data_IF_385707601127
#
_entry.id   IF_385707601127
#
_cell.length_a   1.000
_cell.length_b   1.000
_cell.length_c   1.000
_cell.angle_alpha   90.00
_cell.angle_beta   90.00
_cell.angle_gamma   90.00
#
_symmetry.space_group_name_H-M   'P 1'
#
loop_
_entity.id
_entity.type
_entity.pdbx_description
1 polymer ?
#
# COMPACT_ATOMS: atom_id res chain seq x y z
N UNK A 1 49.73 23.47 -10.13
CA UNK A 1 49.36 21.80 -10.32
C UNK A 1 48.35 21.61 -9.01
N UNK A 2 48.03 22.51 -8.25
CA UNK A 2 47.44 22.42 -6.47
C UNK A 2 46.24 22.43 -6.67
N UNK A 3 45.28 23.44 -7.73
CA UNK A 3 44.12 23.84 -7.98
C UNK A 3 42.77 22.72 -8.28
N UNK A 4 43.90 22.02 -9.10
CA UNK A 4 42.78 20.77 -10.44
C UNK A 4 42.72 19.99 -9.75
N UNK A 5 43.61 19.13 -8.96
CA UNK A 5 43.52 18.44 -7.99
C UNK A 5 42.40 18.37 -6.96
N UNK A 6 42.35 19.18 -6.37
CA UNK A 6 41.13 19.22 -4.79
C UNK A 6 39.84 19.50 -5.85
N UNK A 7 39.94 20.51 -6.59
CA UNK A 7 38.19 20.48 -7.28
C UNK A 7 38.16 18.88 -8.24
N UNK A 8 38.70 18.13 -8.84
CA UNK A 8 38.40 16.84 -8.90
C UNK A 8 38.24 15.87 -7.85
N UNK A 9 38.92 15.57 -7.05
CA UNK A 9 38.67 14.89 -5.41
C UNK A 9 37.45 15.42 -5.13
N UNK A 10 36.59 16.27 -4.61
CA UNK A 10 35.38 17.23 -4.07
C UNK A 10 34.36 16.47 -4.79
N UNK A 11 34.36 16.58 -6.11
CA UNK A 11 33.34 16.02 -7.24
C UNK A 11 33.28 14.84 -7.23
N UNK A 12 34.69 13.88 -7.51
CA UNK A 12 34.48 12.17 -7.18
C UNK A 12 33.53 12.01 -5.62
N UNK A 13 34.31 12.62 -4.55
CA UNK A 13 33.44 12.72 -2.95
C UNK A 13 31.97 13.14 -3.17
N UNK A 14 31.83 13.65 -3.97
CA UNK A 14 29.91 14.18 -3.66
C UNK A 14 29.45 13.31 -4.96
N UNK A 15 29.82 13.23 -5.90
CA UNK A 15 29.36 11.97 -6.97
C UNK A 15 29.19 10.66 -5.98
N UNK A 16 30.65 10.43 -5.52
CA UNK A 16 30.49 8.70 -4.84
C UNK A 16 29.36 8.77 -3.33
N UNK A 17 29.54 9.68 -2.81
CA UNK A 17 28.60 9.84 -1.93
C UNK A 17 27.01 10.58 -2.07
N UNK A 18 26.84 10.58 -3.03
CA UNK A 18 25.33 10.70 -3.82
C UNK A 18 25.01 9.40 -4.19
N UNK A 19 25.76 8.47 -4.97
CA UNK A 19 25.41 7.51 -5.21
C UNK A 19 25.35 6.26 -4.03
N UNK A 20 26.08 6.09 -3.07
CA UNK A 20 26.14 5.60 -2.26
C UNK A 20 24.55 5.54 -1.26
N UNK A 21 24.37 6.74 -1.31
CA UNK A 21 22.83 7.34 -0.31
C UNK A 21 21.70 6.52 -1.19
N UNK A 22 21.38 6.94 -2.64
CA UNK A 22 21.02 6.67 -3.86
C UNK A 22 20.91 5.10 -3.07
N UNK A 23 21.76 4.13 -3.49
CA UNK A 23 22.44 2.71 -3.26
C UNK A 23 21.04 2.40 -2.04
N UNK A 24 21.62 3.29 -1.03
CA UNK A 24 20.95 3.01 0.56
C UNK A 24 19.26 3.10 0.36
N UNK A 25 19.09 4.07 -0.01
CA UNK A 25 18.03 4.93 -0.22
C UNK A 25 16.89 3.13 -1.32
N UNK A 26 17.23 3.27 -2.43
CA UNK A 26 16.49 1.86 -3.42
C UNK A 26 17.04 0.67 -2.14
N UNK A 27 17.66 0.38 -1.85
CA UNK A 27 17.61 -1.02 -0.92
C UNK A 27 16.47 -0.81 0.42
N UNK A 28 16.11 0.11 1.27
CA UNK A 28 15.27 0.66 1.65
C UNK A 28 14.31 0.50 1.55
N UNK A 29 13.79 1.19 0.20
CA UNK A 29 12.95 0.98 -0.85
C UNK A 29 12.18 -0.45 -1.00
N UNK A 30 13.09 -1.18 -1.25
CA UNK A 30 13.01 -2.42 -1.80
C UNK A 30 12.64 -3.30 -0.29
N UNK A 31 13.52 -3.20 0.61
CA UNK A 31 13.06 -3.85 1.70
C UNK A 31 11.21 -3.20 2.27
N UNK A 32 11.30 -2.45 2.03
CA UNK A 32 9.78 -1.92 2.15
C UNK A 32 8.55 -2.69 1.69
N UNK A 33 8.85 -2.83 0.65
CA UNK A 33 8.20 -3.33 -0.23
C UNK A 33 7.71 -5.06 -0.34
N UNK A 34 9.06 -5.21 0.38
CA UNK A 34 9.14 -6.74 0.30
C UNK A 34 7.99 -6.62 1.56
N UNK A 35 8.51 -6.30 2.94
CA UNK A 35 7.81 -6.33 4.07
C UNK A 35 6.21 -5.88 3.36
N UNK A 36 6.11 -4.85 3.19
CA UNK A 36 4.19 -4.42 2.78
C UNK A 36 3.57 -6.01 1.91
N UNK A 37 4.61 -6.21 0.97
CA UNK A 37 3.79 -8.10 0.76
C UNK A 37 3.66 -8.98 1.72
N UNK A 38 4.77 -8.86 1.87
CA UNK A 38 4.54 -10.22 3.14
C UNK A 38 3.80 -10.18 4.15
N UNK A 39 3.21 -8.77 4.69
CA UNK A 39 2.32 -8.50 5.31
C UNK A 39 0.74 -8.42 5.09
N UNK A 40 0.62 -7.81 3.38
CA UNK A 40 -1.01 -7.98 3.08
C UNK A 40 -0.70 -9.60 2.72
N UNK A 41 -0.03 -10.45 2.26
CA UNK A 41 0.19 -11.95 2.46
C UNK A 41 -0.53 -12.33 3.47
N UNK A 42 -0.10 -12.08 5.05
CA UNK A 42 0.03 -12.64 5.96
C UNK A 42 -1.08 -12.08 6.74
N UNK A 43 -1.58 -10.85 6.17
CA UNK A 43 -2.88 -10.51 6.86
C UNK A 43 -3.80 -10.80 6.38
N UNK A 44 -3.69 -11.48 4.83
CA UNK A 44 -5.17 -12.02 4.16
C UNK A 44 -5.34 -13.11 4.78
N UNK A 45 -6.77 -13.63 5.16
CA UNK A 45 -7.68 -14.98 5.00
C UNK A 45 -8.39 -15.52 3.88
N UNK A 46 -8.74 -17.47 3.99
CA UNK A 46 -9.11 -17.86 2.92
C UNK A 46 -10.54 -18.40 3.91
N UNK A 47 -11.58 -18.02 3.03
CA UNK A 47 -13.27 -18.52 3.41
C UNK A 47 -13.36 -18.87 2.18
N UNK A 48 -13.72 -20.31 2.65
CA UNK A 48 -14.42 -20.78 1.57
C UNK A 48 -13.77 -21.44 0.09
N UNK A 49 -12.33 -21.25 0.31
CA UNK A 49 -11.38 -21.55 -0.62
C UNK A 49 -11.01 -20.50 -1.79
N UNK A 50 -11.60 -19.02 -1.37
CA UNK A 50 -11.28 -17.96 -1.63
C UNK A 50 -10.31 -17.17 -1.15
N UNK A 51 -9.29 -16.71 -0.88
CA UNK A 51 -8.92 -15.99 -0.53
C UNK A 51 -9.05 -13.85 -0.48
N UNK A 52 -9.26 -13.57 0.40
CA UNK A 52 -9.43 -12.14 0.57
C UNK A 52 -8.89 -11.14 1.41
N UNK A 53 -8.38 -10.16 0.86
CA UNK A 53 -7.70 -9.25 1.14
C UNK A 53 -8.64 -8.05 1.89
N UNK A 54 -7.74 -7.91 3.15
CA UNK A 54 -8.85 -6.45 4.43
C UNK A 54 -7.87 -5.40 3.65
N UNK A 55 -8.89 -4.58 2.29
CA UNK A 55 -8.33 -2.48 2.09
C UNK A 55 -8.50 -2.38 3.45
N UNK A 56 -8.15 -0.89 3.57
CA UNK A 56 -8.30 -0.02 4.48
C UNK A 56 -9.98 0.26 4.71
N UNK A 57 -10.03 0.38 5.81
CA UNK A 57 -11.88 0.24 6.39
C UNK A 57 -12.43 0.72 5.61
N UNK A 58 -12.72 1.99 5.13
CA UNK A 58 -13.47 2.86 4.61
C UNK A 58 -13.58 2.61 3.37
N UNK A 59 -12.70 2.22 2.64
CA UNK A 59 -12.72 1.97 1.21
C UNK A 59 -13.21 0.57 1.06
N UNK A 60 -13.25 -0.88 2.18
CA UNK A 60 -14.00 -1.87 2.16
C UNK A 60 -15.32 -1.69 2.66
N UNK A 61 -16.07 -0.49 3.22
CA UNK A 61 -17.56 -0.66 3.80
C UNK A 61 -17.97 -0.36 1.81
N UNK A 62 -17.24 0.69 1.34
CA UNK A 62 -18.33 1.77 0.19
C UNK A 62 -18.07 0.02 -1.00
N UNK A 63 -17.14 -0.73 -1.07
CA UNK A 63 -16.84 -1.96 -1.88
C UNK A 63 -17.70 -2.89 -1.54
N UNK A 64 -18.48 -3.41 0.01
CA UNK A 64 -19.21 -3.76 0.15
C UNK A 64 -20.84 -3.93 -0.41
N UNK A 65 -21.15 -2.27 0.16
CA UNK A 65 -21.95 -1.98 -0.15
C UNK A 65 -22.31 -2.11 -1.19
N UNK A 66 -21.76 -1.72 -2.56
CA UNK A 66 -21.52 -1.72 -4.42
C UNK A 66 -21.77 -3.38 -4.64
N UNK A 67 -20.54 -4.12 -4.21
CA UNK A 67 -21.09 -5.28 -4.26
C UNK A 67 -22.31 -5.94 -3.73
N UNK A 68 -23.17 -5.96 -2.79
CA UNK A 68 -24.89 -6.44 -2.70
C UNK A 68 -25.61 -5.70 -3.51
N UNK A 69 -25.56 -4.57 -3.63
CA UNK A 69 -26.10 -3.81 -4.36
C UNK A 69 -25.93 -4.17 -5.71
N UNK A 70 -25.09 -4.81 -6.69
CA UNK A 70 -24.67 -5.87 -7.72
C UNK A 70 -25.20 -7.06 -7.76
N UNK A 71 -25.24 -7.59 -6.67
CA UNK A 71 -25.72 -9.24 -6.52
C UNK A 71 -27.18 -8.63 -6.56
N UNK A 72 -28.16 -7.37 -6.02
CA UNK A 72 -29.59 -7.42 -5.94
C UNK A 72 -30.13 -7.77 -4.42
N UNK A 73 -28.75 -7.57 -3.66
CA UNK A 73 -29.19 -7.50 -2.45
C UNK A 73 -29.54 -6.20 -1.78
N UNK A 74 -29.50 -5.46 -2.23
CA UNK A 74 -29.72 -3.96 -2.43
C UNK A 74 -28.16 -3.13 -1.13
N UNK A 75 -28.32 -1.77 -0.74
CA UNK A 75 -27.33 -0.94 0.24
C UNK A 75 -27.38 -1.77 1.90
N UNK A 76 -26.79 -3.36 2.12
CA UNK A 76 -26.67 -3.98 3.15
C UNK A 76 -25.90 -4.10 3.73
N UNK A 77 -25.12 -4.42 5.01
CA UNK A 77 -23.73 -4.70 5.24
C UNK A 77 -23.61 -6.40 4.85
N UNK A 78 -24.58 -7.01 5.71
CA UNK A 78 -24.69 -8.96 5.12
C UNK A 78 -26.09 -8.95 4.52
N UNK A 79 -26.16 -9.64 3.39
CA UNK A 79 -27.53 -10.15 3.25
C UNK A 79 -28.69 -10.67 3.82
N UNK A 80 -28.09 -11.26 4.77
CA UNK A 80 -28.43 -12.40 5.67
C UNK A 80 -29.13 -12.11 6.97
N UNK A 81 -28.07 -10.77 7.75
CA UNK A 81 -28.15 -9.67 8.63
C UNK A 81 -29.44 -9.30 8.88
N UNK A 82 -29.51 -8.56 10.12
CA UNK A 82 -29.85 -7.32 10.26
C UNK A 82 -29.64 -5.88 9.70
N UNK A 83 -30.61 -5.33 8.97
CA UNK A 83 -30.07 -4.22 8.18
C UNK A 83 -30.04 -2.78 8.73
N UNK A 84 -28.53 -2.39 9.04
CA UNK A 84 -28.67 -1.09 9.45
C UNK A 84 -27.42 -0.54 8.44
N UNK A 85 -27.26 1.13 8.92
CA UNK A 85 -26.89 1.65 8.05
C UNK A 85 -25.32 1.66 8.63
N UNK A 86 -24.40 1.49 7.66
CA UNK A 86 -23.31 1.12 7.90
C UNK A 86 -22.08 1.83 7.64
N UNK A 87 -22.52 3.18 6.77
CA UNK A 87 -21.53 4.25 6.51
C UNK A 87 -22.36 5.31 6.25
N UNK A 88 -21.55 6.45 6.96
CA UNK A 88 -21.75 8.19 6.93
C UNK A 88 -22.37 8.88 5.67
N UNK A 89 -21.45 8.04 4.57
CA UNK A 89 -21.23 8.76 3.42
C UNK A 89 -21.75 8.35 2.62
N UNK A 90 -22.93 8.87 1.76
CA UNK A 90 -23.89 8.06 1.16
C UNK A 90 -22.98 8.77 -0.78
N UNK A 91 -22.49 9.78 -0.67
CA UNK A 91 -22.07 10.60 -1.83
C UNK A 91 -20.78 11.30 -1.61
N UNK A 92 -19.94 11.01 -1.19
CA UNK A 92 -18.45 11.41 -0.25
C UNK A 92 -18.14 12.11 0.29
#
# INVERSE_FOLDING_TARGET
>A
MSQLTRTVAAVEFTIVYSNRARRWLIALLLAHVAYAVAFIWRSSFVVQGERFFCLFDDAMISMRYARNLAHGHGLVWNPTGERVEGFTNPLW
#
